data_IF_080532633263
#
_entry.id   IF_080532633263
#
_cell.length_a   1.000
_cell.length_b   1.000
_cell.length_c   1.000
_cell.angle_alpha   90.00
_cell.angle_beta   90.00
_cell.angle_gamma   90.00
#
_symmetry.space_group_name_H-M   'P 1'
#
loop_
_entity.id
_entity.type
_entity.pdbx_description
1 polymer ?
#
# COMPACT_ATOMS: atom_id res chain seq x y z
N UNK A 1 -22.03 -27.99 35.19
CA UNK A 1 -20.57 -27.56 34.61
C UNK A 1 -20.50 -26.37 35.66
N UNK A 2 -19.00 -26.42 36.56
CA UNK A 2 -18.89 -25.56 37.60
C UNK A 2 -18.67 -23.98 36.82
N UNK A 3 -18.66 -23.24 37.74
CA UNK A 3 -18.31 -21.70 37.61
C UNK A 3 -17.47 -21.31 37.46
N UNK A 4 -16.58 -21.98 37.89
CA UNK A 4 -14.65 -22.25 37.23
C UNK A 4 -14.71 -22.34 35.89
N UNK A 5 -15.57 -23.40 35.33
CA UNK A 5 -15.38 -23.16 33.79
C UNK A 5 -16.13 -22.29 33.50
N UNK A 6 -17.01 -21.77 33.32
CA UNK A 6 -17.21 -20.91 32.73
C UNK A 6 -16.46 -19.64 32.94
N UNK A 7 -15.54 -19.41 33.81
CA UNK A 7 -15.12 -18.37 34.34
C UNK A 7 -13.95 -18.15 33.02
N UNK A 8 -12.83 -19.38 33.03
CA UNK A 8 -12.21 -20.15 32.56
C UNK A 8 -12.42 -19.76 31.17
N UNK A 9 -13.99 -20.00 30.77
CA UNK A 9 -14.10 -19.62 29.25
C UNK A 9 -14.04 -17.71 28.57
N UNK A 10 -14.81 -17.50 30.08
CA UNK A 10 -14.92 -16.24 29.55
C UNK A 10 -13.57 -15.49 29.50
N UNK A 11 -12.54 -15.65 30.73
CA UNK A 11 -10.93 -15.41 30.44
C UNK A 11 -10.20 -15.30 29.43
N UNK A 12 -10.61 -16.93 28.32
CA UNK A 12 -9.86 -17.19 27.42
C UNK A 12 -10.36 -16.20 25.84
N UNK A 13 -11.82 -16.09 26.13
CA UNK A 13 -12.68 -14.66 25.27
C UNK A 13 -11.72 -13.55 25.23
N UNK A 14 -11.87 -12.76 26.63
CA UNK A 14 -11.09 -11.85 27.06
C UNK A 14 -9.81 -11.90 25.94
N UNK A 15 -8.57 -12.58 26.56
CA UNK A 15 -7.31 -12.74 26.16
C UNK A 15 -7.17 -13.11 24.67
N UNK A 16 -8.05 -13.52 23.95
CA UNK A 16 -8.20 -14.08 22.66
C UNK A 16 -8.52 -12.44 21.36
N UNK A 17 -9.55 -11.41 22.61
CA UNK A 17 -9.90 -10.15 21.76
C UNK A 17 -8.83 -9.41 22.04
N UNK A 18 -7.95 -9.37 22.52
CA UNK A 18 -6.67 -8.49 23.30
C UNK A 18 -5.40 -8.47 22.23
N UNK A 19 -4.95 -9.17 21.50
CA UNK A 19 -4.09 -9.48 20.14
C UNK A 19 -4.30 -9.72 19.11
N UNK A 20 -5.20 -8.83 18.58
CA UNK A 20 -5.55 -8.00 16.99
C UNK A 20 -3.70 -7.55 16.75
N UNK A 21 -2.76 -8.24 16.32
CA UNK A 21 -1.31 -7.59 16.17
C UNK A 21 -2.05 -7.03 14.99
N UNK A 22 -1.90 -5.89 15.05
CA UNK A 22 -2.04 -4.89 13.89
C UNK A 22 -1.10 -4.56 13.06
N UNK A 23 -1.11 -5.78 12.34
CA UNK A 23 -0.52 -6.14 11.12
C UNK A 23 -0.81 -5.32 9.87
N UNK A 24 -0.66 -3.81 10.36
CA UNK A 24 -1.58 -3.02 9.17
C UNK A 24 -1.22 -3.70 7.27
N UNK A 25 -2.63 -4.37 7.13
CA UNK A 25 -2.24 -4.93 5.57
C UNK A 25 -2.09 -3.95 4.61
N UNK A 26 -1.67 -4.56 3.42
CA UNK A 26 -0.74 -3.73 2.35
C UNK A 26 -2.06 -3.44 1.63
N UNK A 27 -2.22 -2.71 0.71
CA UNK A 27 -3.58 -2.58 -0.35
C UNK A 27 -2.93 -1.17 -1.39
N UNK A 28 -3.87 -1.53 -2.72
CA UNK A 28 -3.61 -0.57 -3.15
C UNK A 28 -4.89 0.10 -3.55
N UNK A 29 -4.47 1.10 -3.59
CA UNK A 29 -5.62 2.68 -4.06
C UNK A 29 -5.66 3.28 -4.98
N UNK A 30 -6.59 3.52 -5.70
CA UNK A 30 -6.70 4.34 -7.10
C UNK A 30 -5.81 6.14 -6.73
N UNK A 31 -4.95 6.01 -7.35
CA UNK A 31 -3.95 7.05 -7.43
C UNK A 31 -4.92 8.21 -8.71
N UNK A 32 -5.02 9.37 -7.47
CA UNK A 32 -5.68 10.42 -8.31
C UNK A 32 -4.65 11.72 -8.14
N UNK A 33 -3.34 11.61 -8.29
CA UNK A 33 -2.37 12.47 -8.45
C UNK A 33 -2.03 13.52 -7.09
N UNK A 34 -2.82 12.38 -6.24
CA UNK A 34 -2.60 12.85 -4.51
C UNK A 34 -1.90 11.93 -4.08
N UNK A 35 -1.24 11.84 -2.73
CA UNK A 35 -0.38 10.85 -2.19
C UNK A 35 -1.07 10.59 -1.05
N UNK A 36 -1.68 9.53 -0.65
CA UNK A 36 -2.83 9.04 0.28
C UNK A 36 -1.48 9.32 1.69
N UNK A 37 -2.49 9.64 2.73
CA UNK A 37 -1.64 9.95 3.95
C UNK A 37 -0.78 8.25 4.50
N UNK A 38 -1.49 7.33 4.57
CA UNK A 38 -1.00 6.27 4.66
C UNK A 38 -0.10 5.50 3.45
N UNK A 39 0.31 6.05 2.67
CA UNK A 39 1.29 5.71 1.48
C UNK A 39 2.16 5.57 1.88
N UNK A 40 3.08 4.72 1.90
CA UNK A 40 4.77 4.47 2.38
C UNK A 40 5.36 5.17 1.66
N UNK A 41 6.63 5.43 1.88
CA UNK A 41 7.69 6.33 1.29
C UNK A 41 8.73 5.43 1.32
N UNK A 42 9.20 5.33 0.11
CA UNK A 42 9.87 3.96 -0.93
C UNK A 42 11.74 4.39 -1.05
N UNK A 43 11.44 5.48 -1.10
CA UNK A 43 12.76 6.18 -1.89
C UNK A 43 12.78 7.68 -1.83
N UNK A 44 13.68 8.38 -2.65
CA UNK A 44 13.90 9.92 -2.32
C UNK A 44 14.33 10.08 -3.89
N UNK A 45 13.99 11.73 -4.58
CA UNK A 45 14.49 11.83 -5.62
C UNK A 45 15.46 12.70 -5.53
N UNK A 46 16.51 13.41 -6.39
CA UNK A 46 17.66 13.95 -6.36
C UNK A 46 17.55 15.48 -5.49
N UNK A 47 16.12 15.72 -5.19
CA UNK A 47 16.19 16.86 -3.94
C UNK A 47 16.02 16.03 -2.57
N UNK A 48 15.55 15.11 -2.46
CA UNK A 48 15.88 14.07 -1.17
C UNK A 48 13.76 14.44 -1.07
N UNK A 49 13.51 14.59 -1.89
CA UNK A 49 11.58 14.05 -2.09
C UNK A 49 11.40 12.96 -2.06
N UNK A 50 10.28 12.51 -1.14
CA UNK A 50 9.89 11.45 -1.04
C UNK A 50 9.27 10.67 -2.16
N UNK A 51 9.73 9.74 -2.54
CA UNK A 51 8.67 8.70 -3.65
C UNK A 51 8.21 7.51 -3.42
N UNK A 52 6.90 7.18 -4.28
CA UNK A 52 6.49 6.14 -3.70
C UNK A 52 6.04 5.20 -4.72
N UNK A 53 5.79 3.58 -4.15
CA UNK A 53 5.45 2.76 -5.16
C UNK A 53 4.01 2.96 -5.69
N UNK A 54 4.44 2.74 -6.73
CA UNK A 54 2.40 2.25 -7.73
C UNK A 54 2.53 1.38 -8.49
N UNK A 55 1.51 1.31 -8.97
CA UNK A 55 0.83 0.01 -9.95
C UNK A 55 0.81 0.56 -11.33
N UNK A 56 1.21 0.95 -12.74
CA UNK A 56 0.48 1.63 -13.43
C UNK A 56 0.06 -0.08 -14.61
N UNK A 57 -0.94 0.26 -14.92
CA UNK A 57 -1.33 -0.33 -16.28
C UNK A 57 -1.36 0.47 -17.90
N UNK A 58 -0.29 -0.50 -18.22
CA UNK A 58 0.39 -0.03 -19.60
C UNK A 58 -0.28 -0.77 -20.91
N UNK A 59 -1.16 -0.16 -22.04
CA UNK A 59 -1.94 -1.25 -22.70
C UNK A 59 -0.57 -1.64 -23.59
N UNK A 60 -0.57 -3.58 -23.65
CA UNK A 60 0.10 -3.93 -24.64
C UNK A 60 1.49 -4.21 -23.68
N UNK A 61 1.90 -3.65 -22.75
CA UNK A 61 2.69 -4.05 -21.22
C UNK A 61 1.85 -5.01 -19.97
N UNK A 62 0.58 -4.53 -20.04
CA UNK A 62 0.06 -5.16 -18.59
C UNK A 62 0.17 -4.26 -17.86
N UNK A 63 0.09 -4.73 -16.63
CA UNK A 63 0.29 -3.70 -15.09
C UNK A 63 1.69 -4.50 -14.76
N UNK A 64 2.57 -2.96 -14.48
CA UNK A 64 3.61 -2.82 -14.13
C UNK A 64 3.96 -2.07 -12.64
N UNK A 65 4.71 -2.40 -11.86
CA UNK A 65 5.41 -1.88 -11.22
C UNK A 65 5.71 -0.07 -11.57
N UNK A 66 5.85 0.73 -10.62
CA UNK A 66 5.88 2.16 -11.21
C UNK A 66 6.55 3.16 -9.62
N UNK A 67 6.90 3.77 -10.15
CA UNK A 67 7.71 5.32 -9.25
C UNK A 67 6.82 5.88 -9.20
N UNK A 68 6.27 6.71 -8.05
CA UNK A 68 5.50 7.89 -7.94
C UNK A 68 5.90 9.16 -7.45
N UNK A 69 6.30 10.06 -8.88
CA UNK A 69 6.90 10.93 -8.68
C UNK A 69 5.96 12.16 -7.82
N UNK A 70 5.97 12.64 -6.54
CA UNK A 70 4.65 13.69 -6.04
C UNK A 70 4.82 15.06 -6.90
N UNK A 71 5.95 15.25 -7.35
CA UNK A 71 6.72 16.28 -7.89
C UNK A 71 6.19 16.88 -8.91
N UNK A 72 6.12 15.97 -9.70
CA UNK A 72 5.94 15.94 -11.37
C UNK A 72 4.28 15.26 -11.43
N UNK A 73 3.05 14.82 -10.17
CA UNK A 73 2.16 14.04 -10.26
C UNK A 73 2.08 13.12 -11.51
N UNK A 74 3.17 12.41 -11.34
CA UNK A 74 2.98 11.54 -12.47
C UNK A 74 3.39 10.08 -11.62
N UNK A 75 3.26 8.79 -12.37
CA UNK A 75 3.77 7.43 -12.39
C UNK A 75 4.36 7.34 -13.15
N UNK A 76 6.04 6.57 -13.14
CA UNK A 76 6.70 6.29 -14.11
C UNK A 76 6.97 4.99 -13.70
N UNK A 77 7.12 4.00 -14.89
CA UNK A 77 7.75 2.86 -15.26
C UNK A 77 8.59 2.22 -16.49
N UNK A 78 9.03 1.08 -16.10
CA UNK A 78 9.58 0.98 -17.83
C UNK A 78 9.35 -0.47 -17.63
N UNK A 79 9.67 -0.90 -19.12
CA UNK A 79 9.30 -2.45 -19.57
C UNK A 79 9.96 -2.22 -21.25
N UNK A 80 10.57 -3.09 -21.43
CA UNK A 80 11.33 -3.92 -22.51
C UNK A 80 12.17 -2.64 -22.60
N UNK A 81 12.79 -1.97 -22.22
CA UNK A 81 13.63 -0.60 -22.45
C UNK A 81 13.10 0.02 -22.73
N UNK A 82 11.70 0.39 -22.96
CA UNK A 82 11.14 1.84 -22.52
C UNK A 82 10.74 2.29 -21.17
N UNK A 83 10.77 4.03 -21.07
CA UNK A 83 10.30 4.61 -20.19
C UNK A 83 8.64 4.68 -20.22
N UNK A 84 7.82 4.59 -19.36
CA UNK A 84 5.97 5.32 -19.43
C UNK A 84 5.86 6.54 -18.30
N UNK A 85 5.46 7.32 -18.97
CA UNK A 85 5.43 8.11 -17.73
C UNK A 85 3.07 8.64 -18.12
N UNK A 86 2.81 8.17 -16.83
CA UNK A 86 1.31 7.90 -16.92
C UNK A 86 0.77 8.63 -15.72
N UNK A 87 -0.16 9.20 -15.77
CA UNK A 87 -1.72 9.51 -15.11
C UNK A 87 -2.75 8.96 -14.74
N UNK A 88 -2.83 8.03 -15.17
CA UNK A 88 -4.46 7.50 -15.71
C UNK A 88 -3.65 5.68 -15.12
N UNK A 89 -4.85 5.33 -14.65
CA UNK A 89 -4.62 3.62 -14.83
C UNK A 89 -4.04 3.32 -13.57
N UNK A 90 -3.47 4.22 -12.22
CA UNK A 90 -2.11 4.05 -11.69
C UNK A 90 -3.02 3.85 -10.12
N UNK A 91 -2.43 2.98 -9.64
CA UNK A 91 -2.19 2.53 -8.39
C UNK A 91 -1.63 2.85 -7.19
N UNK A 92 -1.37 3.53 -6.01
CA UNK A 92 -0.58 4.02 -4.95
C UNK A 92 -0.78 3.16 -3.47
#
# INVERSE_FOLDING_TARGET
>A
MSLAYVLVILLKFLIVSGNKWDCADYYWRDYHETIPDDAIPAGTDSHGKPLYIGLAYVRGYELLPATILPSEKLARTTAYAKVFNTRDNVKV
#
